data_IF_624529597634
#
_entry.id   IF_624529597634
#
_cell.length_a   1.000
_cell.length_b   1.000
_cell.length_c   1.000
_cell.angle_alpha   90.00
_cell.angle_beta   90.00
_cell.angle_gamma   90.00
#
_symmetry.space_group_name_H-M   'P 1'
#
loop_
_entity.id
_entity.type
_entity.pdbx_description
1 polymer ?
#
# COMPACT_ATOMS: atom_id res chain seq x y z
N UNK A 1 0.71 14.52 -12.17
CA UNK A 1 2.04 14.79 -12.10
C UNK A 1 2.75 13.83 -12.75
N UNK A 2 4.09 13.72 -12.56
CA UNK A 2 4.77 12.43 -12.59
C UNK A 2 5.70 11.82 -11.15
N UNK A 3 6.04 10.72 -11.37
CA UNK A 3 6.84 10.29 -9.87
C UNK A 3 7.90 11.64 -9.53
N UNK A 4 8.89 11.81 -10.74
CA UNK A 4 9.63 12.87 -10.08
C UNK A 4 9.65 14.17 -9.98
N UNK A 5 8.26 14.94 -9.89
CA UNK A 5 7.40 16.24 -9.75
C UNK A 5 7.05 15.83 -8.72
N UNK A 6 6.48 14.97 -8.18
CA UNK A 6 5.70 14.36 -6.88
C UNK A 6 6.42 14.63 -5.88
N UNK A 7 8.21 13.32 -5.80
CA UNK A 7 9.37 13.62 -5.12
C UNK A 7 9.75 14.99 -4.81
N UNK A 8 10.00 15.72 -5.94
CA UNK A 8 10.42 16.52 -5.58
C UNK A 8 9.52 17.64 -4.54
N UNK A 9 8.47 18.04 -5.08
CA UNK A 9 7.33 18.44 -3.97
C UNK A 9 7.21 18.56 -2.66
N UNK A 10 7.33 16.67 -2.55
CA UNK A 10 7.75 16.34 -1.07
C UNK A 10 8.85 16.97 -0.12
N UNK A 11 10.02 16.59 -1.06
CA UNK A 11 11.21 16.88 -0.74
C UNK A 11 11.51 18.64 0.00
N UNK A 12 10.95 19.49 -0.84
CA UNK A 12 10.32 20.92 -0.43
C UNK A 12 9.55 21.26 1.07
N UNK A 13 8.59 20.21 0.62
CA UNK A 13 7.65 20.48 1.74
C UNK A 13 8.23 20.39 3.14
N UNK A 14 8.82 18.85 3.02
CA UNK A 14 9.82 18.45 3.99
C UNK A 14 10.62 19.24 4.77
N UNK A 15 11.30 20.48 3.66
CA UNK A 15 12.59 21.34 3.94
C UNK A 15 11.53 22.26 5.06
N UNK A 16 10.73 22.71 4.61
CA UNK A 16 9.98 23.67 4.64
C UNK A 16 9.37 23.57 6.07
N UNK A 17 8.56 22.36 6.75
CA UNK A 17 8.22 21.53 7.80
C UNK A 17 9.24 21.70 8.94
N UNK A 18 10.69 21.33 8.20
CA UNK A 18 11.77 21.31 9.20
C UNK A 18 12.36 22.35 9.59
N UNK A 19 12.24 23.48 8.51
CA UNK A 19 12.67 25.05 9.07
C UNK A 19 11.39 25.48 10.30
N UNK A 20 10.44 25.22 9.87
CA UNK A 20 9.45 25.25 10.83
C UNK A 20 8.89 24.86 12.41
N UNK A 21 10.16 24.04 12.57
CA UNK A 21 10.32 23.21 14.07
C UNK A 21 11.68 23.47 14.17
N UNK A 22 12.00 24.01 13.59
CA UNK A 22 13.55 24.77 14.17
C UNK A 22 13.55 26.34 14.28
N UNK A 23 12.83 27.14 14.04
CA UNK A 23 12.66 28.34 13.86
C UNK A 23 11.97 28.63 15.81
N UNK A 24 12.66 29.19 16.46
CA UNK A 24 12.98 29.51 17.65
C UNK A 24 11.23 30.23 18.17
N UNK A 25 10.63 29.66 18.82
CA UNK A 25 9.19 30.93 19.04
C UNK A 25 9.68 32.01 19.77
N UNK A 26 9.90 32.60 18.91
CA UNK A 26 10.07 34.17 19.70
C UNK A 26 8.99 35.05 20.73
N UNK A 27 8.66 34.63 22.03
CA UNK A 27 7.62 35.02 22.90
C UNK A 27 6.59 36.12 22.54
N UNK A 28 5.61 35.55 22.63
CA UNK A 28 4.27 35.91 23.09
C UNK A 28 3.85 35.48 24.16
N UNK A 29 3.99 35.13 25.64
CA UNK A 29 3.04 34.91 26.27
C UNK A 29 2.06 35.50 26.34
N UNK A 30 0.82 35.66 26.22
CA UNK A 30 -0.70 35.81 26.84
C UNK A 30 -1.42 35.35 25.99
N UNK A 31 -2.54 34.19 26.89
CA UNK A 31 -3.84 33.78 26.88
C UNK A 31 -3.66 33.10 25.01
N UNK A 32 -3.66 31.84 25.18
CA UNK A 32 -4.58 30.87 24.43
C UNK A 32 -4.60 29.39 24.90
N UNK A 33 -5.69 29.32 26.21
CA UNK A 33 -6.70 28.59 26.30
C UNK A 33 -7.30 28.13 25.23
N UNK A 34 -6.62 26.89 23.78
CA UNK A 34 -7.24 26.11 22.80
C UNK A 34 -7.19 25.22 23.31
N UNK A 35 -7.97 24.54 24.24
CA UNK A 35 -8.50 23.39 24.21
C UNK A 35 -9.39 22.62 22.72
N UNK A 36 -8.26 21.66 21.92
CA UNK A 36 -8.56 21.28 20.82
C UNK A 36 -8.13 19.81 20.73
N UNK A 37 -9.00 19.16 20.87
CA UNK A 37 -9.27 17.48 21.15
C UNK A 37 -8.52 17.30 19.50
N UNK A 38 -7.84 16.67 18.95
CA UNK A 38 -6.99 16.60 17.90
C UNK A 38 -6.07 17.52 17.45
N UNK A 39 -4.92 17.71 17.93
CA UNK A 39 -3.66 18.61 17.23
C UNK A 39 -2.56 17.52 17.14
N UNK A 40 -2.85 17.59 15.44
CA UNK A 40 -1.49 16.98 14.61
C UNK A 40 -0.44 18.14 14.74
N UNK A 41 0.56 17.93 14.87
CA UNK A 41 1.97 18.80 15.38
C UNK A 41 2.96 18.70 13.55
N UNK A 42 3.67 19.69 14.18
CA UNK A 42 4.27 19.70 12.71
C UNK A 42 5.34 18.37 12.38
N UNK A 43 5.48 17.91 14.07
CA UNK A 43 6.34 16.71 13.93
C UNK A 43 5.51 15.62 13.17
N UNK A 44 4.54 15.36 13.46
CA UNK A 44 3.31 14.65 12.77
C UNK A 44 3.71 14.51 11.74
N UNK A 45 3.66 15.91 11.24
CA UNK A 45 2.95 16.07 9.55
C UNK A 45 4.74 16.16 9.14
N UNK A 46 5.64 15.83 9.24
CA UNK A 46 7.30 16.16 9.13
C UNK A 46 6.99 13.92 8.84
N UNK A 47 6.56 13.51 9.83
CA UNK A 47 6.85 12.21 10.05
C UNK A 47 5.72 11.90 8.72
N UNK A 48 5.26 12.21 8.43
CA UNK A 48 3.61 11.81 7.88
C UNK A 48 4.31 12.07 6.11
N UNK A 49 4.66 13.53 6.00
CA UNK A 49 5.85 13.65 5.39
C UNK A 49 7.14 12.78 4.44
N UNK A 50 7.85 12.64 5.30
CA UNK A 50 9.16 11.64 5.48
C UNK A 50 8.33 10.09 4.60
N UNK A 51 7.29 9.76 5.29
CA UNK A 51 6.97 8.48 5.07
C UNK A 51 6.09 8.01 3.25
N UNK A 52 5.73 9.67 3.26
CA UNK A 52 5.35 9.50 1.82
C UNK A 52 6.35 9.84 0.65
N UNK A 53 7.54 10.49 1.03
CA UNK A 53 8.84 10.74 0.34
C UNK A 53 9.38 9.52 -0.06
N UNK A 54 9.30 8.42 1.46
CA UNK A 54 9.86 6.96 0.94
C UNK A 54 9.43 6.19 0.13
N UNK A 55 7.70 6.50 0.20
CA UNK A 55 6.86 5.60 -0.53
C UNK A 55 6.79 5.81 -2.08
N UNK A 56 7.11 7.02 -2.23
CA UNK A 56 7.13 8.09 -3.43
C UNK A 56 8.41 7.45 -4.77
N UNK A 57 9.41 6.97 -4.20
CA UNK A 57 11.08 6.31 -4.31
C UNK A 57 10.62 5.32 -4.75
N UNK A 58 9.50 4.07 -4.03
CA UNK A 58 9.52 2.83 -4.19
C UNK A 58 8.68 2.97 -5.67
N UNK A 59 8.39 3.89 -6.27
CA UNK A 59 7.73 3.70 -7.74
C UNK A 59 7.92 4.11 -8.56
N UNK A 60 9.66 4.06 -8.20
CA UNK A 60 10.99 4.24 -9.33
C UNK A 60 11.43 2.73 -9.34
N UNK A 61 10.78 1.55 -8.59
CA UNK A 61 11.55 0.21 -7.91
C UNK A 61 11.15 -0.46 -9.54
N UNK A 62 11.80 -1.39 -9.99
CA UNK A 62 11.73 -2.14 -11.22
C UNK A 62 10.74 -3.19 -11.33
N UNK A 63 9.99 -3.18 -10.45
CA UNK A 63 8.71 -4.03 -10.30
C UNK A 63 7.18 -3.41 -10.71
N UNK A 64 7.74 -2.33 -9.55
CA UNK A 64 6.20 -1.29 -10.01
C UNK A 64 6.26 -0.17 -11.13
N UNK A 65 7.61 -0.16 -12.11
CA UNK A 65 7.84 0.05 -13.34
C UNK A 65 7.22 -1.39 -14.18
N UNK A 66 7.23 -1.91 -13.62
CA UNK A 66 6.80 -3.33 -15.07
C UNK A 66 5.31 -3.27 -14.73
N UNK A 67 4.75 -2.74 -13.91
CA UNK A 67 3.02 -2.97 -13.77
C UNK A 67 2.87 -2.17 -14.41
N UNK A 68 3.23 -0.58 -14.10
CA UNK A 68 2.82 0.66 -14.57
C UNK A 68 3.10 0.60 -16.53
N UNK A 69 3.94 -0.32 -16.88
CA UNK A 69 4.13 -0.13 -18.41
C UNK A 69 3.61 -1.48 -19.00
N UNK A 70 2.78 -2.35 -18.13
CA UNK A 70 2.38 -3.33 -18.93
C UNK A 70 1.43 -3.46 -19.79
N UNK A 71 1.03 -4.22 -20.48
CA UNK A 71 -0.12 -4.38 -22.04
C UNK A 71 -0.99 -4.68 -21.00
N UNK A 72 -1.55 -5.30 -19.94
CA UNK A 72 -2.41 -6.29 -19.38
C UNK A 72 -3.05 -4.76 -18.48
N UNK A 73 -4.40 -4.24 -18.72
CA UNK A 73 -5.03 -3.38 -17.80
C UNK A 73 -4.56 -3.42 -16.24
N UNK A 74 -5.36 -4.88 -15.93
CA UNK A 74 -5.17 -5.35 -14.06
C UNK A 74 -3.80 -4.84 -14.03
N UNK A 75 -2.83 -5.28 -14.74
CA UNK A 75 -1.67 -5.00 -14.15
C UNK A 75 -1.39 -3.94 -13.74
N UNK A 76 -1.70 -2.59 -14.76
CA UNK A 76 -1.83 -1.32 -14.61
C UNK A 76 -2.55 -0.59 -13.23
N UNK A 77 -3.56 -1.23 -13.35
CA UNK A 77 -4.15 -1.06 -12.08
C UNK A 77 -3.77 -1.41 -11.13
N UNK A 78 -2.89 -2.43 -10.70
CA UNK A 78 -2.23 -2.59 -9.49
C UNK A 78 -1.22 -1.38 -9.04
N UNK A 79 -0.41 -0.99 -10.34
CA UNK A 79 0.87 0.00 -9.74
C UNK A 79 -0.07 1.06 -9.41
N UNK A 80 -1.13 1.40 -10.01
CA UNK A 80 -2.35 2.82 -9.30
C UNK A 80 -2.51 2.44 -8.18
N UNK A 81 -3.14 1.28 -7.28
CA UNK A 81 -3.32 1.07 -6.22
C UNK A 81 -2.24 1.39 -5.28
N UNK A 82 -1.21 0.31 -5.74
CA UNK A 82 -0.29 0.53 -5.19
C UNK A 82 0.52 1.97 -4.65
N UNK A 83 0.25 2.75 -5.90
CA UNK A 83 0.60 4.26 -5.44
C UNK A 83 0.00 5.34 -4.38
N UNK A 84 -1.43 4.86 -5.14
CA UNK A 84 -2.29 5.38 -3.71
C UNK A 84 -2.55 4.64 -2.18
N UNK A 85 -1.35 3.49 -2.04
CA UNK A 85 -1.50 2.99 -0.79
C UNK A 85 -0.88 3.68 -0.14
N UNK A 86 0.49 4.29 -0.40
CA UNK A 86 1.55 4.76 0.44
C UNK A 86 2.72 4.18 1.09
N UNK A 87 2.48 2.39 0.77
CA UNK A 87 3.05 1.98 2.17
C UNK A 87 2.58 1.54 2.94
N UNK A 88 1.09 1.98 2.90
CA UNK A 88 0.06 2.00 4.45
C UNK A 88 0.13 0.24 4.08
N UNK A 89 0.30 -0.48 5.57
CA UNK A 89 -0.02 -2.15 5.45
C UNK A 89 -0.98 -2.42 5.24
N UNK A 90 -2.00 -2.19 5.72
CA UNK A 90 -3.95 -2.27 5.49
C UNK A 90 -3.86 -2.42 3.94
N UNK A 91 -3.61 -1.20 3.25
CA UNK A 91 -4.07 -0.88 1.85
C UNK A 91 -3.27 -2.07 1.09
N UNK A 92 -1.79 -2.09 1.21
CA UNK A 92 -0.89 -3.01 0.63
C UNK A 92 -1.22 -4.38 1.04
N UNK A 93 -1.44 -5.17 2.19
CA UNK A 93 -2.55 -6.21 2.76
C UNK A 93 -3.30 -6.43 1.20
N UNK A 94 -4.39 -5.34 1.38
CA UNK A 94 -5.69 -5.42 0.75
C UNK A 94 -5.37 -5.69 -0.23
N UNK A 95 -4.41 -4.79 -1.44
CA UNK A 95 -4.30 -5.21 -2.82
C UNK A 95 -3.38 -6.78 -2.97
N UNK A 96 -2.72 -7.28 -1.92
CA UNK A 96 -1.47 -8.05 -2.23
C UNK A 96 -3.08 -9.33 -1.97
N UNK A 97 -3.96 -9.30 -1.26
CA UNK A 97 -5.07 -10.41 -1.25
C UNK A 97 -6.04 -10.28 -2.70
N UNK A 98 -6.21 -8.87 -3.11
CA UNK A 98 -6.71 -8.74 -4.25
C UNK A 98 -5.98 -9.61 -5.30
N UNK A 99 -4.89 -9.57 -5.65
CA UNK A 99 -3.86 -10.09 -6.24
C UNK A 99 -3.83 -11.74 -6.25
N UNK A 100 -4.29 -12.32 -4.85
CA UNK A 100 -4.53 -13.34 -5.13
C UNK A 100 -5.34 -14.32 -5.30
N UNK A 101 -6.46 -13.43 -5.37
CA UNK A 101 -7.62 -13.92 -5.48
C UNK A 101 -7.86 -13.65 -6.97
N UNK A 102 -6.99 -12.77 -7.69
CA UNK A 102 -7.53 -12.33 -9.12
C UNK A 102 -6.46 -13.91 -9.73
N UNK A 103 -5.59 -14.63 -8.85
CA UNK A 103 -5.17 -15.51 -9.74
C UNK A 103 -3.54 -15.50 -9.81
N UNK A 104 -2.98 -13.94 -9.15
CA UNK A 104 -1.72 -13.72 -9.87
C UNK A 104 -0.48 -14.76 -8.97
N UNK A 105 0.67 -14.50 -9.80
CA UNK A 105 1.44 -15.27 -9.14
C UNK A 105 1.71 -14.77 -7.73
N UNK A 106 2.60 -15.80 -6.78
CA UNK A 106 2.94 -15.60 -5.55
C UNK A 106 3.85 -14.62 -5.55
N UNK A 107 4.96 -15.04 -6.48
CA UNK A 107 6.06 -14.24 -6.66
C UNK A 107 5.75 -12.80 -6.73
N UNK A 108 4.89 -12.34 -7.53
CA UNK A 108 4.33 -11.17 -7.81
C UNK A 108 3.85 -10.30 -6.47
N UNK A 109 3.22 -11.08 -5.72
CA UNK A 109 2.36 -10.68 -4.42
C UNK A 109 3.63 -10.68 -3.55
N UNK A 110 5.18 -11.33 -3.41
CA UNK A 110 5.86 -10.97 -2.91
C UNK A 110 7.10 -10.06 -2.72
N UNK A 111 6.76 -9.78 -4.18
CA UNK A 111 7.89 -8.80 -4.89
C UNK A 111 6.77 -7.52 -4.50
N UNK A 112 5.37 -7.51 -4.51
CA UNK A 112 4.85 -6.52 -3.45
C UNK A 112 5.16 -6.01 -2.61
N UNK A 113 4.90 -7.14 -1.65
CA UNK A 113 5.12 -6.74 -0.27
C UNK A 113 7.07 -6.27 0.15
N UNK A 114 7.99 -6.75 -0.58
CA UNK A 114 9.33 -6.51 -0.49
C UNK A 114 9.64 -4.63 -0.89
N UNK A 115 8.78 -4.14 -1.87
CA UNK A 115 8.66 -2.76 -2.38
C UNK A 115 8.17 -2.14 -1.48
N UNK A 116 7.37 -2.54 -0.60
CA UNK A 116 6.67 -1.32 0.31
C UNK A 116 7.64 -0.88 1.51
N UNK A 117 7.41 0.55 1.48
CA UNK A 117 8.21 0.91 3.18
C UNK A 117 7.59 0.05 4.50
N UNK A 118 8.80 -0.35 5.20
CA UNK A 118 8.24 -0.71 6.37
C UNK A 118 7.97 -2.16 6.75
N UNK A 119 8.11 -2.25 8.10
CA UNK A 119 8.06 -3.55 8.48
C UNK A 119 6.33 -4.09 7.92
N UNK A 120 6.19 -4.56 7.34
CA UNK A 120 4.72 -5.38 6.87
C UNK A 120 4.52 -6.34 8.01
N UNK A 121 5.41 -7.11 8.64
CA UNK A 121 4.97 -8.66 9.03
C UNK A 121 4.01 -9.24 8.51
N UNK A 122 3.79 -9.14 7.41
CA UNK A 122 3.01 -10.13 6.17
C UNK A 122 3.58 -11.08 5.54
N UNK A 123 3.54 -11.99 5.04
CA UNK A 123 3.91 -13.31 4.23
C UNK A 123 2.90 -13.63 3.27
N UNK A 124 3.41 -13.89 2.37
CA UNK A 124 2.36 -14.62 1.42
C UNK A 124 1.79 -15.81 1.88
N UNK A 125 2.67 -16.71 2.46
CA UNK A 125 1.20 -17.52 3.14
C UNK A 125 0.41 -16.52 4.57
N UNK A 126 0.52 -15.41 4.64
CA UNK A 126 -0.79 -14.89 5.08
C UNK A 126 -1.75 -14.55 4.41
N UNK A 127 -1.33 -14.31 3.22
CA UNK A 127 -2.25 -13.51 2.27
C UNK A 127 -3.27 -14.89 1.33
N UNK A 128 -1.91 -15.72 0.83
CA UNK A 128 -3.23 -16.90 0.76
C UNK A 128 -4.30 -17.58 2.00
N UNK A 129 -3.63 -17.43 2.77
CA UNK A 129 -4.85 -17.65 4.17
C UNK A 129 -5.83 -16.56 4.15
N UNK A 130 -5.85 -15.62 4.19
CA UNK A 130 -6.64 -14.78 3.55
C UNK A 130 -7.28 -14.47 2.63
N UNK A 131 -7.07 -14.71 1.12
CA UNK A 131 -7.64 -14.97 0.56
C UNK A 131 -8.74 -16.33 -0.11
N UNK A 132 -8.13 -17.68 1.14
CA UNK A 132 -9.37 -18.44 1.09
C UNK A 132 -10.68 -18.52 2.27
N UNK A 133 -10.23 -17.77 3.03
CA UNK A 133 -11.13 -17.04 4.19
C UNK A 133 -12.14 -16.43 3.92
N UNK A 134 -11.58 -15.99 2.59
CA UNK A 134 -12.52 -15.05 1.58
C UNK A 134 -13.85 -15.61 1.09
N UNK A 135 -12.71 -16.60 0.04
CA UNK A 135 -13.50 -17.61 -0.38
C UNK A 135 -14.49 -18.49 -0.01
N UNK A 136 -14.17 -19.16 1.57
CA UNK A 136 -14.99 -19.87 2.46
C UNK A 136 -16.12 -18.91 2.79
N UNK A 137 -15.46 -17.84 2.87
CA UNK A 137 -16.87 -16.85 3.50
C UNK A 137 -18.18 -16.76 2.37
N UNK A 138 -17.62 -16.57 1.19
CA UNK A 138 -18.65 -16.22 0.32
C UNK A 138 -19.04 -17.62 -0.23
N UNK A 139 -18.51 -18.91 -0.17
CA UNK A 139 -19.40 -19.88 -0.06
C UNK A 139 -20.61 -20.13 1.12
N UNK A 140 -20.23 -19.52 2.46
CA UNK A 140 -20.83 -19.74 2.96
C UNK A 140 -21.87 -18.67 3.10
N UNK A 141 -21.77 -17.98 2.48
CA UNK A 141 -23.31 -17.03 2.21
C UNK A 141 -23.57 -16.06 2.73
N UNK A 142 -22.00 -15.49 3.28
CA UNK A 142 -22.14 -14.58 4.21
C UNK A 142 -21.23 -13.57 2.57
N UNK A 143 -21.42 -12.37 2.65
CA UNK A 143 -21.10 -11.30 1.73
C UNK A 143 -19.58 -10.89 1.93
N UNK A 144 -19.00 -12.06 1.38
CA UNK A 144 -17.62 -11.53 0.91
C UNK A 144 -17.65 -10.89 -0.13
N UNK A 145 -17.36 -9.95 -0.38
CA UNK A 145 -17.10 -9.22 -1.81
C UNK A 145 -15.97 -9.65 -1.99
N UNK A 146 -15.77 -11.13 -3.11
CA UNK A 146 -15.00 -11.26 -4.50
C UNK A 146 -15.07 -10.43 -5.13
N UNK A 147 -14.20 -10.21 -5.83
CA UNK A 147 -13.72 -9.04 -6.98
C UNK A 147 -14.67 -9.38 -8.45
N UNK A 148 -15.62 -9.30 -8.22
CA UNK A 148 -16.87 -9.34 -9.34
C UNK A 148 -17.35 -10.18 -9.25
N UNK A 149 -17.95 -11.13 -10.19
CA UNK A 149 -19.20 -11.98 -10.67
C UNK A 149 -18.72 -13.64 -10.62
N UNK A 150 -17.16 -13.57 -9.69
CA UNK A 150 -17.10 -14.83 -10.22
C UNK A 150 -17.02 -16.24 -9.32
N UNK A 151 -17.04 -16.98 -10.00
CA UNK A 151 -17.40 -18.04 -9.02
C UNK A 151 -16.76 -18.64 -8.10
N UNK A 152 -16.76 -18.59 -6.45
CA UNK A 152 -16.21 -18.16 -5.52
C UNK A 152 -14.95 -19.99 -5.71
N UNK A 153 -15.61 -20.96 -6.58
CA UNK A 153 -14.52 -22.06 -6.83
C UNK A 153 -13.47 -22.02 -7.96
N UNK A 154 -13.30 -21.48 -8.77
CA UNK A 154 -13.04 -21.00 -10.15
C UNK A 154 -11.69 -19.60 -9.40
N UNK A 155 -12.21 -18.99 -8.25
CA UNK A 155 -11.13 -18.40 -7.81
C UNK A 155 -10.64 -19.00 -6.78
N UNK A 156 -10.80 -20.01 -5.82
CA UNK A 156 -10.10 -20.91 -4.90
C UNK A 156 -9.26 -21.75 -6.16
N UNK A 157 -9.67 -22.11 -7.25
CA UNK A 157 -8.35 -22.78 -8.15
C UNK A 157 -8.00 -21.97 -8.96
N UNK A 158 -7.66 -20.79 -8.94
CA UNK A 158 -6.24 -19.51 -9.19
C UNK A 158 -5.97 -19.58 -8.27
N UNK A 159 -6.39 -19.58 -7.18
CA UNK A 159 -5.26 -19.02 -6.12
C UNK A 159 -4.66 -20.60 -5.58
N UNK A 160 -5.01 -21.50 -5.79
CA UNK A 160 -4.47 -22.89 -5.77
C UNK A 160 -3.25 -23.38 -6.56
N UNK A 161 -3.47 -23.40 -7.97
CA UNK A 161 -2.61 -22.91 -8.68
C UNK A 161 -1.55 -22.44 -8.80
N UNK A 162 -1.74 -21.09 -8.19
CA UNK A 162 -0.94 -19.70 -7.86
C UNK A 162 0.63 -20.43 -7.07
N UNK A 163 -0.72 -21.09 -5.83
CA UNK A 163 0.73 -21.66 -4.82
C UNK A 163 0.98 -22.89 -5.26
N UNK A 164 0.32 -23.61 -6.01
CA UNK A 164 1.14 -25.43 -6.34
C UNK A 164 2.33 -24.87 -7.24
N UNK A 165 1.68 -23.55 -8.12
CA UNK A 165 3.33 -23.36 -9.17
C UNK A 165 4.65 -22.72 -8.07
N UNK A 166 4.31 -22.29 -7.11
CA UNK A 166 5.12 -21.49 -6.56
C UNK A 166 5.95 -22.49 -5.34
N UNK A 167 5.59 -23.79 -5.06
CA UNK A 167 6.38 -24.73 -4.50
C UNK A 167 7.17 -25.57 -5.45
N UNK A 168 6.87 -25.51 -6.84
CA UNK A 168 7.64 -25.99 -7.68
C UNK A 168 8.83 -25.88 -8.39
N UNK A 169 9.12 -24.58 -7.52
CA UNK A 169 10.36 -23.58 -7.91
C UNK A 169 11.61 -23.59 -6.93
#
# INVERSE_FOLDING_TARGET
>A
LSVEARIEMTRKAIKMVKHFIEKPRKRNSEDSEEASDSKVTYADTLTHLEKSLAHLETLNHSFIISLRNSEQEMLQKYSNIYDLSRSEKGKVHEQAVAMCLDGQPLRMIQQLLEVAVGPLDISPKDIVHNAVMKVISALSGHSADLTGPQDPLQVLEGVVAAARASVDK
#
